data_IF_050346697719
#
_entry.id   IF_050346697719
#
_cell.length_a   1.000
_cell.length_b   1.000
_cell.length_c   1.000
_cell.angle_alpha   90.00
_cell.angle_beta   90.00
_cell.angle_gamma   90.00
#
_symmetry.space_group_name_H-M   'P 1'
#
loop_
_entity.id
_entity.type
_entity.pdbx_description
1 polymer ?
#
# COMPACT_ATOMS: atom_id res chain seq x y z
N UNK A 1 16.71 8.13 33.08
CA UNK A 1 16.34 8.36 31.81
C UNK A 1 15.80 7.06 31.28
N UNK A 2 14.63 6.99 30.93
CA UNK A 2 13.69 5.88 30.52
C UNK A 2 14.15 5.38 29.95
N UNK A 3 14.41 4.21 29.19
CA UNK A 3 14.97 3.37 27.93
C UNK A 3 14.31 3.77 26.67
N UNK A 4 14.29 4.44 25.39
CA UNK A 4 13.29 4.62 24.44
C UNK A 4 12.72 3.57 23.98
N UNK A 5 11.58 2.99 24.12
CA UNK A 5 11.03 2.25 23.49
C UNK A 5 10.76 2.58 22.67
N UNK A 6 10.73 1.04 21.33
CA UNK A 6 10.68 1.21 19.75
C UNK A 6 9.60 1.63 19.48
N UNK A 7 8.77 1.75 18.28
CA UNK A 7 7.75 2.51 17.75
C UNK A 7 7.28 1.16 17.97
N UNK A 8 7.61 -0.02 17.70
CA UNK A 8 7.22 -1.39 17.33
C UNK A 8 6.43 -2.06 18.65
N UNK A 9 7.12 -1.85 19.45
CA UNK A 9 6.80 -1.83 21.32
C UNK A 9 5.32 -1.30 21.64
N UNK A 10 5.59 -0.01 21.31
CA UNK A 10 4.41 0.86 21.56
C UNK A 10 3.09 0.56 20.75
N UNK A 11 3.57 -0.08 19.42
CA UNK A 11 2.04 -0.11 18.38
C UNK A 11 1.68 -1.47 19.09
N UNK A 12 2.24 -2.50 19.70
CA UNK A 12 2.26 -3.88 20.39
C UNK A 12 1.54 -3.40 21.95
N UNK A 13 1.59 -2.44 22.74
CA UNK A 13 0.84 -2.60 23.88
C UNK A 13 -0.34 -1.70 23.24
N UNK A 14 -0.57 -0.82 22.57
CA UNK A 14 -1.64 -0.12 22.05
C UNK A 14 -3.06 -1.20 21.19
N UNK A 15 -2.47 -2.95 20.91
CA UNK A 15 -3.48 -3.45 20.29
C UNK A 15 -3.59 -3.91 21.43
N UNK A 16 -4.43 -4.13 21.58
CA UNK A 16 -5.37 -4.70 23.07
C UNK A 16 -5.24 -6.37 22.78
N UNK A 17 -5.11 -7.02 23.54
CA UNK A 17 -4.97 -8.67 23.70
C UNK A 17 -5.92 -9.85 23.85
N UNK A 18 -7.48 -8.68 23.61
CA UNK A 18 -8.83 -9.80 23.53
C UNK A 18 -9.43 -9.57 22.12
N UNK A 19 -9.56 -11.06 22.26
CA UNK A 19 -10.27 -11.60 20.70
C UNK A 19 -10.08 -11.75 19.30
N UNK A 20 -9.85 -12.96 18.94
CA UNK A 20 -9.37 -13.51 18.00
C UNK A 20 -10.63 -13.11 17.36
N UNK A 21 -10.66 -12.66 16.15
CA UNK A 21 -11.63 -12.50 14.91
C UNK A 21 -11.68 -13.67 14.28
N UNK A 22 -12.75 -13.72 13.31
CA UNK A 22 -13.03 -14.65 12.45
C UNK A 22 -11.59 -14.57 11.46
N UNK A 23 -11.34 -15.73 10.83
CA UNK A 23 -9.91 -15.87 10.20
C UNK A 23 -9.87 -14.94 8.86
N UNK A 24 -8.80 -13.64 9.19
CA UNK A 24 -8.50 -12.78 7.86
C UNK A 24 -8.59 -13.51 6.70
N UNK A 25 -9.25 -13.15 5.86
CA UNK A 25 -9.04 -13.38 4.27
C UNK A 25 -7.38 -13.39 3.97
N UNK A 26 -6.70 -14.37 3.48
CA UNK A 26 -5.33 -14.39 2.91
C UNK A 26 -5.13 -13.74 1.75
N UNK A 27 -4.13 -12.80 1.63
CA UNK A 27 -3.69 -11.85 0.33
C UNK A 27 -3.36 -13.08 -1.00
N UNK A 28 -2.89 -14.23 -0.05
CA UNK A 28 -2.13 -14.64 -1.32
C UNK A 28 -3.37 -15.63 -1.93
N UNK A 29 -4.48 -15.86 -1.13
CA UNK A 29 -5.76 -16.78 -1.85
C UNK A 29 -6.38 -16.16 -2.29
N UNK A 30 -6.63 -14.29 -2.61
CA UNK A 30 -7.69 -13.43 -3.16
C UNK A 30 -8.34 -14.13 -4.12
N UNK A 31 -9.62 -14.49 -4.28
CA UNK A 31 -10.25 -14.82 -4.99
C UNK A 31 -10.46 -13.63 -5.90
N UNK A 32 -10.83 -12.43 -5.73
CA UNK A 32 -11.21 -10.86 -6.26
C UNK A 32 -9.91 -10.06 -6.17
N UNK A 33 -9.78 -9.57 -6.93
CA UNK A 33 -8.55 -8.43 -6.75
C UNK A 33 -9.59 -6.46 -6.15
N UNK A 34 -10.54 -7.19 -5.58
CA UNK A 34 -10.72 -5.59 -4.90
C UNK A 34 -11.05 -6.41 -3.65
N UNK A 35 -11.30 -4.90 -2.63
CA UNK A 35 -11.39 -5.26 -1.41
C UNK A 35 -13.31 -5.01 -1.07
N UNK A 36 -13.90 -5.38 -0.21
CA UNK A 36 -15.28 -4.89 0.34
C UNK A 36 -15.27 -3.62 0.55
N UNK A 37 -14.51 -2.57 0.21
CA UNK A 37 -15.31 -1.22 0.26
C UNK A 37 -14.62 -0.41 -1.36
N UNK A 38 -14.84 -1.45 -2.01
CA UNK A 38 -13.93 -1.33 -3.87
C UNK A 38 -12.85 -0.72 -4.35
N UNK A 39 -12.41 -1.23 -3.33
CA UNK A 39 -10.56 -0.81 -3.80
C UNK A 39 -9.73 -1.77 -4.61
N UNK A 40 -9.28 -1.16 -5.36
CA UNK A 40 -8.70 -2.59 -6.03
C UNK A 40 -7.32 -2.81 -5.55
N UNK A 41 -7.19 -4.46 -5.00
CA UNK A 41 -5.71 -5.03 -5.06
C UNK A 41 -5.19 -5.63 -6.37
N UNK A 42 -4.20 -5.81 -6.03
CA UNK A 42 -2.94 -5.95 -7.29
C UNK A 42 -3.28 -7.22 -8.45
N UNK A 43 -3.62 -8.20 -7.56
CA UNK A 43 -4.25 -9.34 -8.38
C UNK A 43 -5.19 -10.59 -7.76
N UNK A 44 -5.52 -11.41 -8.06
CA UNK A 44 -6.00 -12.54 -7.70
C UNK A 44 -5.19 -13.94 -7.55
N UNK A 45 -5.66 -14.69 -7.02
CA UNK A 45 -4.87 -15.91 -7.24
C UNK A 45 -4.59 -16.62 -8.82
N UNK A 46 -5.87 -16.28 -9.42
CA UNK A 46 -5.66 -17.09 -10.77
C UNK A 46 -4.77 -16.56 -11.61
N UNK A 47 -4.56 -15.13 -11.63
CA UNK A 47 -3.47 -14.12 -12.48
C UNK A 47 -2.36 -14.41 -11.79
N UNK A 48 -1.97 -14.15 -10.42
CA UNK A 48 -0.67 -14.86 -9.93
C UNK A 48 -0.03 -16.00 -10.35
N UNK A 49 -1.34 -16.91 -10.38
CA UNK A 49 -0.58 -18.64 -11.17
C UNK A 49 -0.17 -18.49 -12.75
N UNK A 50 -0.84 -17.93 -13.50
CA UNK A 50 -0.60 -17.21 -14.58
C UNK A 50 0.47 -16.24 -15.07
N UNK A 51 0.65 -15.49 -14.13
CA UNK A 51 1.95 -14.65 -14.53
C UNK A 51 2.91 -14.70 -13.82
N UNK A 52 3.07 -15.79 -12.92
CA UNK A 52 4.03 -16.10 -11.84
C UNK A 52 4.90 -17.47 -12.08
N UNK A 53 4.15 -18.17 -12.87
CA UNK A 53 4.20 -19.74 -13.52
C UNK A 53 4.96 -20.54 -12.33
N UNK A 54 4.36 -20.63 -11.35
CA UNK A 54 4.65 -21.67 -9.93
C UNK A 54 4.17 -22.13 -9.07
N UNK A 55 4.05 -22.91 -8.42
CA UNK A 55 3.34 -22.88 -7.34
C UNK A 55 3.31 -22.26 -6.00
N UNK A 56 2.05 -21.66 -6.34
CA UNK A 56 1.16 -20.54 -5.58
C UNK A 56 1.16 -21.14 -4.28
N UNK A 57 2.35 -20.52 -3.04
CA UNK A 57 1.81 -20.83 -1.73
C UNK A 57 0.72 -20.98 -0.95
N UNK A 58 0.49 -22.25 -0.33
CA UNK A 58 -0.88 -22.08 0.11
C UNK A 58 -0.88 -20.78 1.31
N UNK A 59 0.46 -20.82 2.38
CA UNK A 59 0.54 -19.29 3.06
C UNK A 59 1.86 -18.80 2.86
N UNK A 60 1.72 -17.55 3.53
CA UNK A 60 2.87 -16.91 3.34
C UNK A 60 3.41 -16.83 4.51
N UNK A 61 4.76 -16.75 5.45
CA UNK A 61 5.33 -16.44 6.55
C UNK A 61 4.79 -15.02 6.98
N UNK A 62 5.06 -13.93 5.69
CA UNK A 62 4.84 -12.95 6.52
C UNK A 62 3.22 -11.85 6.24
N UNK A 63 2.13 -13.00 5.54
CA UNK A 63 1.24 -12.45 6.21
C UNK A 63 0.47 -13.33 7.00
N UNK A 64 1.43 -14.22 7.25
CA UNK A 64 0.66 -15.07 8.54
C UNK A 64 0.91 -14.46 9.82
N UNK A 65 2.36 -13.94 9.81
CA UNK A 65 2.57 -12.88 11.21
C UNK A 65 1.99 -11.33 10.89
N UNK A 66 1.96 -10.91 9.77
CA UNK A 66 0.75 -9.96 9.93
C UNK A 66 -1.09 -9.71 10.05
N UNK A 67 -1.43 -11.05 9.63
CA UNK A 67 -2.72 -11.59 9.84
C UNK A 67 -2.78 -11.72 11.48
N UNK A 68 -1.82 -12.50 12.16
CA UNK A 68 -1.55 -12.28 13.75
C UNK A 68 -1.79 -11.11 14.58
N UNK A 69 -0.78 -10.14 13.92
CA UNK A 69 -1.05 -9.14 14.46
C UNK A 69 -2.40 -8.24 14.17
N UNK A 70 -3.16 -8.38 13.06
CA UNK A 70 -4.20 -8.08 12.71
C UNK A 70 -5.26 -8.72 13.74
N UNK A 71 -5.24 -10.00 14.04
CA UNK A 71 -6.27 -10.37 14.60
C UNK A 71 -6.18 -9.80 15.90
N UNK A 72 -5.33 -9.24 16.53
CA UNK A 72 -5.09 -8.63 18.07
C UNK A 72 -5.71 -7.08 18.30
N UNK A 73 -6.40 -6.69 16.96
CA UNK A 73 -7.01 -5.70 17.19
C UNK A 73 -8.89 -5.37 17.42
N UNK A 74 -9.02 -5.18 18.11
CA UNK A 74 -10.10 -4.72 18.58
C UNK A 74 -11.37 -4.27 17.71
N UNK A 75 -11.32 -3.45 16.77
CA UNK A 75 -12.35 -3.10 15.21
C UNK A 75 -11.72 -2.85 14.42
N UNK A 76 -12.43 -2.88 13.26
CA UNK A 76 -11.99 -2.83 12.15
C UNK A 76 -11.04 -1.42 11.47
N UNK A 77 -11.27 -0.49 12.46
CA UNK A 77 -10.59 1.02 12.43
C UNK A 77 -9.09 0.68 12.69
N UNK A 78 -9.13 -0.10 14.02
CA UNK A 78 -7.87 -0.27 14.26
C UNK A 78 -6.84 -1.24 13.61
N UNK A 79 -8.03 -2.16 13.23
CA UNK A 79 -6.89 -3.22 11.74
C UNK A 79 -6.94 -2.42 11.12
N UNK A 80 -7.08 -1.31 10.11
CA UNK A 80 -7.38 -0.48 8.58
C UNK A 80 -5.94 0.24 9.55
N UNK A 81 -5.57 0.98 10.51
CA UNK A 81 -4.52 1.58 11.17
C UNK A 81 -3.76 0.80 11.61
N UNK A 82 -3.34 -0.55 11.86
CA UNK A 82 -2.53 -1.54 12.09
C UNK A 82 -1.61 -1.67 10.56
N UNK A 83 -2.36 -1.72 9.91
CA UNK A 83 -2.53 -2.27 8.69
C UNK A 83 -1.26 -1.07 7.66
N UNK A 84 -1.98 0.11 7.77
CA UNK A 84 -1.23 0.96 7.31
C UNK A 84 0.21 1.39 8.19
N UNK A 85 0.22 1.34 9.14
CA UNK A 85 1.60 1.37 10.26
C UNK A 85 2.91 0.43 9.65
N UNK A 86 2.47 -0.70 9.53
CA UNK A 86 2.95 -2.12 9.11
C UNK A 86 3.34 -1.95 8.04
N UNK A 87 2.89 -1.34 6.93
CA UNK A 87 2.96 -1.54 5.40
C UNK A 87 2.63 -0.46 4.61
N UNK A 88 1.94 0.46 4.46
CA UNK A 88 1.47 1.61 3.43
C UNK A 88 2.69 2.91 3.79
N UNK A 89 2.28 3.28 5.21
CA UNK A 89 3.00 4.19 5.66
C UNK A 89 4.82 3.94 5.12
N UNK A 90 5.34 3.21 5.73
CA UNK A 90 6.75 3.16 5.87
C UNK A 90 7.19 2.26 4.08
N UNK A 91 6.37 1.24 3.17
CA UNK A 91 6.96 0.75 2.69
C UNK A 91 6.53 1.81 1.07
N UNK A 92 5.36 2.27 0.97
CA UNK A 92 4.78 3.17 -0.08
C UNK A 92 4.61 5.06 0.38
N UNK A 93 4.48 5.46 1.56
CA UNK A 93 4.74 6.87 1.44
C UNK A 93 6.17 7.15 2.05
N UNK A 94 6.11 6.97 3.15
CA UNK A 94 7.96 7.35 3.98
C UNK A 94 8.80 7.10 2.86
N UNK A 95 9.08 5.63 2.03
CA UNK A 95 10.25 5.14 1.28
C UNK A 95 10.15 6.66 -0.35
N UNK A 96 9.31 7.09 -0.55
CA UNK A 96 9.20 7.57 -1.94
C UNK A 96 9.25 9.31 -1.28
N UNK A 97 8.70 9.45 -0.35
CA UNK A 97 9.14 10.98 0.47
C UNK A 97 10.98 11.05 0.58
N UNK A 98 11.31 10.20 1.22
CA UNK A 98 12.76 9.85 1.72
C UNK A 98 13.88 10.42 0.61
N UNK A 99 13.03 9.10 -0.50
CA UNK A 99 14.26 8.88 -1.84
C UNK A 99 14.05 10.08 -2.51
N UNK A 100 12.97 10.69 -2.92
CA UNK A 100 12.94 11.57 -3.61
C UNK A 100 13.38 12.98 -3.20
N UNK A 101 12.93 13.54 -1.78
CA UNK A 101 13.87 14.45 -1.43
C UNK A 101 15.17 14.44 -1.14
N UNK A 102 15.71 13.32 -0.52
CA UNK A 102 17.40 13.55 -0.67
C UNK A 102 17.91 13.24 -2.10
N UNK A 103 17.00 12.52 -3.39
CA UNK A 103 17.99 13.06 -4.54
C UNK A 103 17.90 14.35 -4.71
N UNK A 104 17.01 15.52 -4.27
CA UNK A 104 17.73 16.60 -4.48
C UNK A 104 17.93 17.39 -3.24
N UNK A 105 18.85 16.38 -2.40
CA UNK A 105 19.23 17.44 -0.94
C UNK A 105 18.16 18.07 -0.17
N UNK A 106 17.27 17.70 -0.25
CA UNK A 106 16.23 18.45 0.85
C UNK A 106 15.21 17.10 1.72
N UNK A 107 15.56 18.21 2.79
CA UNK A 107 15.03 17.35 4.20
C UNK A 107 13.43 17.20 4.33
N UNK A 108 12.85 15.85 4.20
CA UNK A 108 11.73 15.80 3.70
C UNK A 108 11.19 15.41 5.45
N UNK A 109 10.10 16.36 5.71
CA UNK A 109 9.72 15.95 6.82
C UNK A 109 8.34 15.85 7.15
N UNK A 110 7.74 14.67 8.66
CA UNK A 110 6.29 14.12 8.19
C UNK A 110 5.88 14.66 9.78
N UNK A 111 5.53 15.64 10.26
CA UNK A 111 4.72 15.97 11.28
C UNK A 111 3.89 15.47 12.02
N UNK A 112 3.35 15.22 11.10
CA UNK A 112 2.15 14.07 11.82
C UNK A 112 2.78 12.91 12.89
N UNK A 113 3.81 12.63 12.38
CA UNK A 113 4.68 11.29 12.92
C UNK A 113 5.68 11.33 14.15
N UNK A 114 5.13 12.88 14.61
CA UNK A 114 6.08 13.09 15.92
C UNK A 114 5.63 12.17 16.98
N UNK A 115 6.78 11.23 18.08
CA UNK A 115 6.19 10.42 19.22
C UNK A 115 4.65 10.31 19.46
N UNK A 116 5.10 12.28 19.97
CA UNK A 116 3.75 11.95 20.92
C UNK A 116 2.00 12.47 20.26
N UNK A 117 2.54 13.15 18.97
CA UNK A 117 1.43 12.99 18.39
C UNK A 117 0.60 11.98 17.80
N UNK A 118 1.29 11.31 17.13
CA UNK A 118 1.48 9.72 16.65
C UNK A 118 0.37 9.43 17.94
N UNK A 119 1.26 8.90 19.46
CA UNK A 119 0.87 8.05 20.14
C UNK A 119 -0.40 8.86 20.94
N UNK A 120 -0.35 9.55 20.66
CA UNK A 120 -1.75 10.50 21.35
C UNK A 120 -2.98 9.87 20.48
N UNK A 121 -2.68 9.77 18.96
CA UNK A 121 -3.75 10.08 17.90
C UNK A 121 -4.17 8.42 18.00
N UNK A 122 -3.45 7.28 18.36
CA UNK A 122 -3.97 6.18 18.53
C UNK A 122 -4.42 6.06 19.93
N UNK A 123 -4.34 6.25 20.81
CA UNK A 123 -5.35 6.51 22.10
C UNK A 123 -6.21 6.76 22.09
N UNK A 124 -6.88 7.26 20.49
CA UNK A 124 -8.29 8.38 20.82
C UNK A 124 -9.11 7.07 20.64
N UNK A 125 -10.08 6.88 21.15
CA UNK A 125 -10.91 6.36 21.02
C UNK A 125 -11.84 6.46 19.43
N UNK A 126 -12.44 5.45 18.71
CA UNK A 126 -12.53 5.03 17.14
C UNK A 126 -13.54 6.39 16.68
N UNK A 127 -14.61 6.40 17.70
CA UNK A 127 -15.15 7.91 17.72
C UNK A 127 -14.83 9.24 17.70
N UNK A 128 -13.75 9.34 17.72
CA UNK A 128 -12.94 10.83 17.83
C UNK A 128 -12.14 10.38 16.52
N UNK A 129 -11.80 9.37 15.79
CA UNK A 129 -11.19 9.52 14.73
C UNK A 129 -11.75 9.28 13.47
N UNK A 130 -13.08 8.69 14.01
CA UNK A 130 -13.33 8.29 12.26
C UNK A 130 -15.26 7.60 13.22
N UNK A 131 -16.22 8.34 12.24
CA UNK A 131 -18.14 7.68 11.98
C UNK A 131 -18.45 7.45 11.22
N UNK A 132 -19.33 6.74 10.86
CA UNK A 132 -19.88 6.05 9.49
C UNK A 132 -19.67 7.39 8.59
N UNK A 133 -20.38 8.84 9.46
CA UNK A 133 -20.36 9.68 8.26
C UNK A 133 -19.09 10.35 8.01
N UNK A 134 -18.55 10.70 8.81
CA UNK A 134 -17.50 11.20 9.20
C UNK A 134 -15.93 10.87 9.17
N UNK A 135 -14.77 11.42 8.63
CA UNK A 135 -13.26 11.28 9.02
C UNK A 135 -12.71 12.21 9.75
N UNK A 136 -11.69 11.83 10.34
CA UNK A 136 -10.57 12.72 10.85
C UNK A 136 -11.40 13.99 12.30
N UNK A 137 -11.91 13.48 12.96
CA UNK A 137 -13.07 13.98 13.70
C UNK A 137 -12.16 15.16 14.42
N UNK A 138 -11.77 14.37 15.18
CA UNK A 138 -10.60 14.86 16.37
C UNK A 138 -9.79 15.97 15.58
N UNK A 139 -8.68 15.89 14.43
CA UNK A 139 -8.29 16.39 13.33
C UNK A 139 -8.76 17.95 13.21
N UNK A 140 -10.03 17.89 12.93
CA UNK A 140 -11.25 18.49 12.07
C UNK A 140 -11.89 19.64 13.19
N UNK A 141 -11.76 19.05 14.37
CA UNK A 141 -12.27 20.11 15.13
C UNK A 141 -11.07 21.01 16.13
N UNK A 142 -9.60 19.97 15.77
CA UNK A 142 -8.44 21.13 16.15
C UNK A 142 -8.36 22.13 15.14
N UNK A 143 -8.65 21.60 13.54
CA UNK A 143 -8.15 22.80 12.52
C UNK A 143 -9.46 23.70 12.49
N UNK A 144 -10.20 23.09 12.86
CA UNK A 144 -11.13 24.42 12.70
C UNK A 144 -11.09 25.92 13.97
N UNK A 145 -10.07 25.54 14.80
CA UNK A 145 -9.42 26.56 15.27
C UNK A 145 -8.64 27.53 14.77
N UNK A 146 -7.86 26.92 13.79
CA UNK A 146 -6.87 27.48 13.13
C UNK A 146 -7.04 28.07 11.63
N UNK A 147 -8.40 27.58 10.80
CA UNK A 147 -8.58 27.16 9.28
C UNK A 147 -10.17 27.70 9.32
N UNK A 148 -10.04 28.27 8.11
CA UNK A 148 -11.71 28.99 7.60
C UNK A 148 -12.44 27.54 7.44
N UNK A 149 -13.65 28.00 7.72
CA UNK A 149 -14.57 26.57 7.40
C UNK A 149 -14.87 26.01 6.29
N UNK A 150 -14.49 26.34 5.18
CA UNK A 150 -14.24 26.19 3.93
C UNK A 150 -13.18 25.26 3.65
N UNK A 151 -12.21 25.16 4.10
CA UNK A 151 -11.25 23.99 4.73
C UNK A 151 -10.97 23.13 5.54
N UNK A 152 -11.48 23.45 6.38
CA UNK A 152 -12.28 22.34 7.25
C UNK A 152 -12.89 21.22 6.70
N UNK A 153 -14.17 21.98 6.14
CA UNK A 153 -15.37 21.19 5.47
C UNK A 153 -14.91 20.20 3.96
N UNK A 154 -13.71 20.94 3.55
CA UNK A 154 -13.62 20.45 2.54
C UNK A 154 -13.26 18.69 2.50
N UNK A 155 -13.91 18.01 1.38
CA UNK A 155 -13.86 16.21 1.17
C UNK A 155 -12.16 16.45 0.92
N UNK A 156 -12.00 14.64 1.62
CA UNK A 156 -10.65 14.27 1.56
C UNK A 156 -10.81 13.98 -0.07
N UNK A 157 -9.31 14.68 -0.76
CA UNK A 157 -8.89 14.12 -2.15
C UNK A 157 -7.84 13.92 -1.11
N UNK A 158 -7.57 12.64 -2.53
CA UNK A 158 -6.19 11.85 -2.72
C UNK A 158 -5.50 12.59 -3.58
N UNK A 159 -4.27 12.22 -3.47
CA UNK A 159 -3.22 12.29 -4.62
C UNK A 159 -3.19 11.41 -5.46
N UNK A 160 -4.00 11.22 -6.58
CA UNK A 160 -4.06 10.98 -7.31
C UNK A 160 -3.01 11.12 -8.66
N UNK A 161 -1.80 10.07 -9.16
CA UNK A 161 -1.21 10.43 -10.33
C UNK A 161 -1.97 9.30 -11.60
N UNK A 162 -1.68 10.55 -12.43
CA UNK A 162 -2.47 10.12 -13.99
C UNK A 162 -1.88 8.61 -14.49
N UNK A 163 -1.36 7.69 -13.67
CA UNK A 163 -0.80 6.24 -13.64
C UNK A 163 -1.22 6.19 -15.19
N UNK A 164 -2.28 5.70 -15.82
CA UNK A 164 -2.96 4.99 -16.81
C UNK A 164 -2.43 5.85 -18.08
N UNK A 165 -2.50 7.53 -17.74
CA UNK A 165 -1.44 8.00 -19.11
C UNK A 165 -0.31 7.87 -19.35
N UNK A 166 0.59 7.97 -17.67
CA UNK A 166 1.92 7.91 -17.86
C UNK A 166 2.20 6.47 -18.39
N UNK A 167 1.64 5.34 -17.98
CA UNK A 167 1.76 4.13 -18.71
C UNK A 167 1.58 3.94 -20.33
N UNK A 168 0.60 4.44 -20.43
CA UNK A 168 0.56 4.48 -22.45
C UNK A 168 1.62 5.34 -23.16
N UNK A 169 2.02 6.40 -21.99
CA UNK A 169 3.18 7.15 -22.81
C UNK A 169 4.66 5.80 -22.56
N UNK A 170 4.64 5.61 -21.01
CA UNK A 170 5.82 4.30 -21.36
C UNK A 170 5.68 3.65 -22.66
N UNK A 171 4.71 2.70 -22.72
CA UNK A 171 4.51 1.56 -23.40
C UNK A 171 4.47 2.26 -24.95
N UNK A 172 4.11 3.40 -25.44
CA UNK A 172 4.40 3.91 -26.41
C UNK A 172 5.99 4.50 -26.75
N UNK A 173 6.62 4.27 -25.93
CA UNK A 173 8.59 5.00 -25.68
C UNK A 173 9.10 3.47 -25.79
N UNK A 174 8.77 2.46 -25.33
CA UNK A 174 9.27 1.14 -25.65
C UNK A 174 8.57 0.12 -26.72
N UNK A 175 9.40 0.36 -28.03
CA UNK A 175 8.42 -0.35 -29.16
C UNK A 175 7.25 -1.35 -28.98
N UNK A 176 7.16 -2.21 -28.02
CA UNK A 176 6.35 -3.09 -27.73
C UNK A 176 6.21 -3.42 -26.16
N UNK A 177 5.10 -3.97 -25.60
CA UNK A 177 5.08 -4.14 -24.60
C UNK A 177 4.97 -5.80 -24.06
N UNK A 178 5.05 -6.36 -24.88
CA UNK A 178 5.49 -7.94 -24.81
C UNK A 178 6.77 -7.79 -24.60
N UNK A 179 7.71 -7.09 -25.62
CA UNK A 179 9.35 -7.22 -25.36
C UNK A 179 9.67 -6.60 -24.41
N UNK A 180 9.06 -5.42 -23.73
CA UNK A 180 9.15 -4.82 -22.59
C UNK A 180 9.53 -5.93 -21.21
N UNK A 181 8.49 -6.71 -21.43
CA UNK A 181 8.61 -7.00 -20.23
C UNK A 181 9.36 -9.12 -20.33
N UNK A 182 9.52 -9.20 -21.97
CA UNK A 182 10.84 -10.50 -21.89
C UNK A 182 11.87 -9.86 -21.87
N UNK A 183 12.32 -9.13 -21.86
CA UNK A 183 13.84 -8.24 -21.47
C UNK A 183 13.75 -8.04 -20.08
N UNK A 184 13.10 -8.67 -18.94
CA UNK A 184 13.41 -8.36 -17.66
C UNK A 184 13.32 -9.78 -17.34
N UNK A 185 13.23 -10.86 -18.47
CA UNK A 185 13.96 -12.12 -17.74
C UNK A 185 13.95 -12.80 -16.01
N UNK A 186 12.66 -12.51 -15.83
CA UNK A 186 12.69 -12.98 -14.62
C UNK A 186 11.88 -13.99 -14.45
N UNK A 187 12.71 -14.97 -13.71
CA UNK A 187 12.31 -16.43 -13.54
C UNK A 187 10.88 -17.11 -13.40
N UNK A 188 10.58 -17.89 -13.91
CA UNK A 188 9.03 -18.07 -13.75
C UNK A 188 7.90 -17.17 -14.30
N UNK A 189 8.84 -15.68 -14.73
CA UNK A 189 7.24 -14.88 -14.90
C UNK A 189 7.05 -14.85 -16.45
N UNK A 190 5.80 -15.47 -16.43
CA UNK A 190 4.74 -15.17 -17.74
C UNK A 190 5.26 -13.78 -18.88
N UNK A 191 6.18 -13.48 -19.33
CA UNK A 191 6.19 -12.25 -20.04
C UNK A 191 4.81 -11.82 -21.30
N UNK A 192 4.59 -12.84 -21.40
CA UNK A 192 3.20 -13.06 -22.87
C UNK A 192 1.77 -12.59 -21.83
N UNK A 193 2.11 -13.15 -20.99
CA UNK A 193 0.76 -13.17 -19.72
C UNK A 193 0.41 -12.00 -19.04
N UNK A 194 1.51 -11.48 -18.69
CA UNK A 194 2.06 -9.69 -18.28
C UNK A 194 1.64 -8.92 -19.14
N UNK A 195 1.74 -9.30 -20.56
CA UNK A 195 1.79 -8.12 -21.38
C UNK A 195 0.42 -7.68 -22.18
N UNK A 196 -0.46 -9.07 -22.09
CA UNK A 196 -1.72 -9.22 -22.16
C UNK A 196 -2.51 -8.75 -21.23
N UNK A 197 -2.43 -8.40 -19.98
CA UNK A 197 -3.10 -7.97 -18.55
C UNK A 197 -3.16 -6.75 -18.83
N UNK A 198 -2.06 -6.28 -19.75
CA UNK A 198 -0.98 -4.31 -19.15
C UNK A 198 -2.53 -3.76 -20.14
N UNK A 199 -2.73 -4.41 -21.42
CA UNK A 199 -3.20 -4.18 -22.54
C UNK A 199 -4.35 -4.09 -22.59
N UNK A 200 -5.20 -4.98 -21.75
CA UNK A 200 -6.49 -5.62 -21.14
C UNK A 200 -7.12 -4.17 -20.61
N UNK A 201 -5.80 -3.91 -19.29
CA UNK A 201 -6.09 -3.02 -18.16
C UNK A 201 -6.09 -1.44 -18.73
N UNK A 202 -5.39 -1.00 -20.00
CA UNK A 202 -5.49 0.06 -20.65
C UNK A 202 -6.23 0.17 -20.97
N UNK A 203 -7.22 -0.61 -21.72
CA UNK A 203 -8.35 -0.52 -22.49
C UNK A 203 -9.62 -0.30 -21.76
N UNK A 204 -9.49 -0.74 -20.67
CA UNK A 204 -10.37 -1.00 -19.68
C UNK A 204 -11.41 0.42 -19.37
N UNK A 205 -12.33 0.74 -19.29
CA UNK A 205 -12.92 2.06 -18.62
C UNK A 205 -12.22 2.96 -17.21
N UNK A 206 -11.90 1.27 -16.60
CA UNK A 206 -11.43 1.89 -14.95
C UNK A 206 -10.20 0.52 -15.27
N UNK A 207 -8.90 0.87 -15.77
CA UNK A 207 -7.46 0.55 -15.41
C UNK A 207 -7.13 0.29 -13.41
N UNK A 208 -6.94 -1.20 -13.41
CA UNK A 208 -6.36 -1.40 -11.93
C UNK A 208 -4.73 -0.75 -12.15
N UNK A 209 -5.05 0.26 -12.06
CA UNK A 209 -3.49 0.97 -12.24
C UNK A 209 -2.50 0.33 -11.26
N UNK A 210 -2.74 -0.20 -10.24
CA UNK A 210 -1.73 -0.07 -9.33
C UNK A 210 -1.12 -1.79 -9.53
N UNK A 211 -2.30 -2.44 -10.28
CA UNK A 211 -1.32 -3.74 -11.25
C UNK A 211 -0.57 -3.32 -12.28
N UNK A 212 -0.44 -2.51 -13.20
CA UNK A 212 0.23 -1.94 -13.89
C UNK A 212 1.24 -1.73 -13.77
N UNK A 213 0.88 -0.92 -12.27
CA UNK A 213 2.65 -0.26 -11.87
C UNK A 213 3.30 -1.24 -11.49
N UNK A 214 2.71 -1.69 -10.58
CA UNK A 214 3.27 -3.44 -9.77
C UNK A 214 4.30 -4.12 -11.12
N UNK A 215 3.52 -4.14 -12.26
CA UNK A 215 4.17 -5.60 -12.77
C UNK A 215 5.30 -4.20 -13.79
N UNK A 216 4.79 -3.26 -13.74
CA UNK A 216 6.24 -2.08 -14.41
C UNK A 216 7.37 -2.33 -13.10
N UNK A 217 6.90 -1.94 -12.21
CA UNK A 217 8.43 -2.14 -11.30
C UNK A 217 8.55 -3.22 -11.02
N UNK A 218 8.05 -4.52 -11.04
CA UNK A 218 8.27 -5.63 -10.65
C UNK A 218 9.85 -6.31 -12.05
N UNK A 219 9.12 -5.89 -13.44
CA UNK A 219 9.99 -5.83 -13.94
C UNK A 219 11.57 -4.87 -14.04
N UNK A 220 11.60 -3.50 -13.78
CA UNK A 220 12.32 -2.55 -13.74
C UNK A 220 13.42 -3.27 -12.29
N UNK A 221 12.63 -3.61 -11.02
CA UNK A 221 13.34 -3.75 -10.18
C UNK A 221 14.68 -5.16 -10.49
N UNK A 222 14.26 -6.43 -11.32
CA UNK A 222 14.85 -7.08 -11.60
C UNK A 222 15.60 -7.07 -12.47
N UNK A 223 15.20 -6.05 -13.74
CA UNK A 223 16.35 -5.69 -14.41
C UNK A 223 17.64 -5.18 -13.42
N UNK A 224 17.48 -4.02 -12.94
CA UNK A 224 18.10 -3.03 -11.77
C UNK A 224 18.86 -4.03 -11.33
N UNK A 225 18.40 -4.95 -10.50
CA UNK A 225 18.92 -5.21 -9.03
C UNK A 225 19.65 -7.07 -9.94
N UNK A 226 19.41 -7.25 -11.11
CA UNK A 226 20.27 -8.35 -11.90
C UNK A 226 21.89 -7.61 -12.51
N UNK A 227 21.22 -6.56 -13.47
CA UNK A 227 22.45 -5.82 -13.31
C UNK A 227 23.40 -5.51 -12.13
N UNK A 228 23.25 -4.79 -11.24
CA UNK A 228 24.28 -5.00 -10.37
C UNK A 228 24.70 -5.85 -9.79
N UNK A 229 24.60 -7.11 -10.04
CA UNK A 229 24.97 -8.34 -9.26
C UNK A 229 26.16 -9.15 -10.28
N UNK A 230 25.96 -8.42 -11.51
CA UNK A 230 27.01 -8.95 -13.31
C UNK A 230 28.01 -7.95 -13.38
N UNK A 231 27.73 -6.35 -12.56
CA UNK A 231 28.68 -5.28 -12.55
C UNK A 231 29.75 -5.40 -11.55
#
# INVERSE_FOLDING_TARGET
>A
MLPRRSWRFRVQEWIGGRAVAAPLQRLCQNIQPVTPSGFPLVMDAAGRQRILGGHMPESDPWEDSFRCMLARADSSLQRATLADILTWLPDDLLVKLDRMAMANSLEGRAPFLSPTLAETALRLPDSQRMTATRSKVALREVAALLLPPEIVQRRKQGFVLPMRRWLQQWFARVDDCRSYFELSRIPAFDAAAAASLVERELAAPRPNERLLFALVMLAEWHHSFVRRLRA
#
